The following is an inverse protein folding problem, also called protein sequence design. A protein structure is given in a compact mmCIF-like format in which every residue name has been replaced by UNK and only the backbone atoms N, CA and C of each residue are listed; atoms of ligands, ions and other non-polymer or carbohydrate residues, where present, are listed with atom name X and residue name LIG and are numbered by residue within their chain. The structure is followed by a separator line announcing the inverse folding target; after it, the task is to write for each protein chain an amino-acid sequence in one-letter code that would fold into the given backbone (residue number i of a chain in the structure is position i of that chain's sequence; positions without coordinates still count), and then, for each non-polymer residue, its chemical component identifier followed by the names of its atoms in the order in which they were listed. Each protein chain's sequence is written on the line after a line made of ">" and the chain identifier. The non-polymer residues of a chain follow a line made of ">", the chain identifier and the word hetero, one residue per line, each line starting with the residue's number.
data_IF_721218493430
#
_entry.id   IF_721218493430
#
_cell.length_a   1.000
_cell.length_b   1.000
_cell.length_c   1.000
_cell.angle_alpha   90.00
_cell.angle_beta   90.00
_cell.angle_gamma   90.00
#
_symmetry.space_group_name_H-M   'P 1'
#
loop_
_entity.id
_entity.type
_entity.pdbx_description
1 polymer ?
#
# COMPACT_ATOMS: atom_id res chain seq x y z
N UNK A 1 -32.67 -13.15 6.72
CA UNK A 1 -31.90 -14.07 7.71
C UNK A 1 -31.17 -15.49 6.68
N UNK A 2 -32.27 -15.69 5.99
CA UNK A 2 -31.43 -17.03 5.57
C UNK A 2 -30.50 -16.94 4.19
N UNK A 3 -30.47 -15.52 3.44
CA UNK A 3 -29.36 -15.42 2.75
C UNK A 3 -28.47 -15.06 3.59
N UNK A 4 -28.48 -14.64 4.64
CA UNK A 4 -26.50 -14.40 5.80
C UNK A 4 -26.51 -15.63 6.17
N UNK A 5 -27.27 -16.71 6.11
CA UNK A 5 -27.18 -18.14 6.80
C UNK A 5 -26.56 -18.72 5.54
N UNK A 6 -27.25 -19.09 4.55
CA UNK A 6 -26.72 -19.84 3.52
C UNK A 6 -25.41 -19.21 2.65
N UNK A 7 -25.25 -18.27 2.72
CA UNK A 7 -24.81 -17.30 1.78
C UNK A 7 -23.14 -17.24 2.64
N UNK A 8 -23.34 -17.47 4.06
CA UNK A 8 -22.40 -16.92 4.86
C UNK A 8 -21.68 -15.65 4.62
N UNK A 9 -22.85 -14.17 4.94
CA UNK A 9 -22.49 -13.22 4.57
C UNK A 9 -22.30 -12.17 6.32
N UNK A 10 -21.77 -11.51 6.63
CA UNK A 10 -21.47 -10.34 7.03
C UNK A 10 -22.92 -9.87 7.88
N UNK A 11 -23.30 -10.21 9.15
CA UNK A 11 -24.27 -10.21 9.97
C UNK A 11 -24.59 -8.61 9.41
N UNK A 12 -23.78 -7.95 9.54
CA UNK A 12 -24.11 -6.36 8.89
C UNK A 12 -24.97 -6.29 7.41
N UNK A 13 -24.56 -7.12 6.90
CA UNK A 13 -25.16 -7.14 4.97
C UNK A 13 -26.66 -6.77 5.19
N UNK A 14 -27.24 -7.00 5.78
CA UNK A 14 -28.69 -6.40 6.08
C UNK A 14 -29.06 -4.70 6.38
N UNK A 15 -27.57 -4.21 6.89
CA UNK A 15 -27.63 -2.43 7.17
C UNK A 15 -27.31 -1.64 5.92
N UNK A 16 -26.63 -2.37 5.10
CA UNK A 16 -25.85 -1.58 3.76
C UNK A 16 -26.96 -1.35 2.82
N UNK A 17 -27.20 -0.52 2.36
CA UNK A 17 -27.99 0.59 1.25
C UNK A 17 -27.97 -0.16 0.09
N UNK A 18 -26.96 -0.90 -0.49
CA UNK A 18 -26.74 -1.33 -1.47
C UNK A 18 -27.69 -3.01 -1.82
N UNK A 19 -27.40 -3.50 -0.51
CA UNK A 19 -28.16 -4.70 -0.49
C UNK A 19 -29.08 -5.05 -0.25
N UNK A 20 -30.23 -3.39 0.03
CA UNK A 20 -31.63 -2.97 -0.05
C UNK A 20 -31.74 -2.79 -1.49
N UNK A 21 -31.19 -2.23 -2.19
CA UNK A 21 -31.37 -1.72 -3.19
C UNK A 21 -31.61 -3.36 -4.28
N UNK A 22 -30.62 -4.23 -3.86
CA UNK A 22 -30.51 -5.39 -4.63
C UNK A 22 -31.29 -5.85 -4.50
N UNK A 23 -31.80 -6.17 -3.72
CA UNK A 23 -33.21 -6.95 -2.91
C UNK A 23 -34.68 -6.30 -4.16
N UNK A 24 -34.85 -5.35 -4.81
CA UNK A 24 -35.63 -5.04 -5.10
C UNK A 24 -35.66 -5.15 -7.16
N UNK A 25 -34.02 -5.89 -7.48
CA UNK A 25 -34.23 -5.94 -8.76
C UNK A 25 -34.94 -7.03 -9.43
N UNK A 26 -35.74 -7.55 -10.49
CA UNK A 26 -36.03 -8.26 -11.39
C UNK A 26 -34.61 -9.40 -11.68
N UNK A 27 -34.64 -10.65 -11.99
CA UNK A 27 -33.89 -11.65 -12.20
C UNK A 27 -33.27 -11.15 -13.80
N UNK A 28 -31.96 -11.11 -13.76
CA UNK A 28 -31.49 -10.63 -15.14
C UNK A 28 -30.47 -11.75 -15.74
N UNK A 29 -30.82 -12.64 -16.52
CA UNK A 29 -30.23 -13.77 -17.08
C UNK A 29 -28.40 -13.22 -17.42
N UNK A 30 -27.85 -14.39 -17.10
CA UNK A 30 -25.81 -14.40 -16.97
C UNK A 30 -25.52 -13.90 -18.14
N UNK A 31 -26.00 -13.45 -19.84
CA UNK A 31 -25.51 -13.34 -20.95
C UNK A 31 -25.76 -11.36 -20.68
N UNK A 32 -26.58 -11.16 -20.25
CA UNK A 32 -27.16 -9.89 -19.70
C UNK A 32 -26.25 -8.82 -19.32
N UNK A 33 -26.35 -9.88 -17.83
CA UNK A 33 -24.85 -9.21 -16.89
C UNK A 33 -24.12 -9.33 -17.96
N UNK A 34 -23.26 -10.06 -18.46
CA UNK A 34 -21.76 -10.30 -19.00
C UNK A 34 -21.80 -8.90 -20.25
N UNK A 35 -23.09 -8.74 -20.61
CA UNK A 35 -23.21 -7.79 -22.32
C UNK A 35 -22.96 -5.98 -21.03
N UNK A 36 -23.99 -6.22 -19.84
CA UNK A 36 -24.29 -5.12 -19.30
C UNK A 36 -22.59 -4.25 -18.93
N UNK A 37 -21.97 -5.70 -18.15
CA UNK A 37 -20.59 -5.28 -17.55
C UNK A 37 -19.31 -5.15 -18.90
N UNK A 38 -19.46 -5.07 -20.07
CA UNK A 38 -18.68 -5.07 -20.75
C UNK A 38 -18.96 -3.44 -20.93
N UNK A 39 -20.14 -3.17 -21.75
CA UNK A 39 -20.55 -1.73 -21.89
C UNK A 39 -19.90 -0.77 -20.59
N UNK A 40 -20.15 -1.15 -19.67
CA UNK A 40 -19.56 0.16 -18.62
C UNK A 40 -17.81 -0.22 -18.36
N UNK A 41 -17.64 -1.73 -18.68
CA UNK A 41 -15.89 -1.77 -19.00
C UNK A 41 -15.36 -0.70 -19.81
N UNK A 42 -16.33 -0.89 -20.90
CA UNK A 42 -15.56 0.02 -22.29
C UNK A 42 -15.78 1.60 -22.01
N UNK A 43 -16.70 2.05 -21.30
CA UNK A 43 -17.17 3.58 -20.68
C UNK A 43 -16.11 3.66 -19.88
N UNK A 44 -15.86 3.19 -19.01
CA UNK A 44 -14.42 3.25 -18.42
C UNK A 44 -12.36 3.52 -19.01
N UNK A 45 -12.66 2.21 -20.32
CA UNK A 45 -11.48 2.82 -20.65
C UNK A 45 -11.44 3.91 -21.25
N UNK A 46 -12.59 4.50 -22.12
CA UNK A 46 -13.35 5.83 -22.44
C UNK A 46 -12.73 6.79 -22.09
N UNK A 47 -13.17 7.17 -20.72
CA UNK A 47 -13.12 8.03 -19.31
C UNK A 47 -11.61 7.55 -18.98
N UNK A 48 -10.86 6.77 -18.88
CA UNK A 48 -9.21 6.84 -18.67
C UNK A 48 -8.07 6.86 -20.16
N UNK A 49 -8.89 6.49 -21.03
CA UNK A 49 -7.93 6.75 -22.33
C UNK A 49 -7.81 8.87 -22.34
N UNK A 50 -9.00 9.39 -21.85
CA UNK A 50 -8.93 10.55 -21.62
C UNK A 50 -8.37 11.17 -20.67
N UNK A 51 -7.80 10.66 -19.99
CA UNK A 51 -6.88 11.31 -18.87
C UNK A 51 -5.55 10.36 -19.13
N UNK A 52 -5.14 9.82 -19.44
CA UNK A 52 -3.89 9.38 -20.27
C UNK A 52 -2.85 10.32 -20.54
N UNK A 53 -1.76 10.05 -19.75
CA UNK A 53 -0.69 11.07 -20.27
C UNK A 53 -0.17 10.91 -21.85
N UNK A 54 0.57 12.05 -22.65
CA UNK A 54 1.33 11.32 -23.96
C UNK A 54 2.17 10.47 -23.50
N UNK A 55 3.01 10.24 -22.19
CA UNK A 55 4.48 10.01 -21.57
C UNK A 55 3.62 9.49 -19.95
N UNK A 56 3.89 8.31 -20.34
CA UNK A 56 3.28 7.44 -19.14
C UNK A 56 4.76 5.92 -18.74
N UNK A 57 4.87 5.11 -17.83
CA UNK A 57 5.27 4.21 -17.89
C UNK A 57 4.77 2.83 -17.30
N UNK A 58 4.81 1.21 -17.81
CA UNK A 58 3.90 -0.03 -17.52
C UNK A 58 5.11 -0.19 -17.00
N UNK A 59 4.38 -0.98 -15.57
CA UNK A 59 5.18 -1.63 -14.60
C UNK A 59 4.60 -2.77 -14.80
N UNK A 60 5.71 -3.92 -15.17
CA UNK A 60 4.93 -5.22 -15.02
C UNK A 60 5.78 -6.25 -14.29
N UNK A 61 4.44 -6.95 -13.63
CA UNK A 61 4.94 -7.27 -12.26
C UNK A 61 4.70 -8.93 -12.72
N UNK A 62 5.51 -10.02 -12.47
CA UNK A 62 4.92 -11.58 -12.44
C UNK A 62 5.12 -12.26 -11.44
N UNK A 63 4.28 -13.25 -11.29
CA UNK A 63 4.37 -14.20 -10.22
C UNK A 63 4.07 -15.70 -10.70
N UNK A 64 4.41 -16.51 -9.57
CA UNK A 64 3.76 -17.93 -10.46
C UNK A 64 2.92 -18.20 -9.82
N UNK A 65 1.81 -18.40 -10.12
CA UNK A 65 0.42 -19.21 -9.57
C UNK A 65 0.22 -20.70 -8.46
N UNK A 66 1.81 -21.04 -7.60
CA UNK A 66 1.61 -21.79 -7.32
C UNK A 66 1.21 -21.03 -5.85
N UNK A 67 0.32 -21.90 -5.00
CA UNK A 67 -0.87 -21.67 -4.06
C UNK A 67 0.74 -21.55 -2.19
N UNK A 68 1.12 -20.72 -2.50
CA UNK A 68 1.94 -20.70 -1.19
C UNK A 68 0.62 -20.80 0.05
N UNK A 69 0.83 -22.28 0.70
CA UNK A 69 -0.20 -23.47 1.65
C UNK A 69 0.19 -22.22 2.60
N UNK A 70 0.77 -21.63 3.45
CA UNK A 70 0.98 -21.17 4.65
C UNK A 70 1.14 -19.46 4.20
N UNK A 71 0.72 -18.64 4.99
CA UNK A 71 0.61 -17.19 5.01
C UNK A 71 1.89 -16.90 5.95
N UNK A 72 2.99 -16.66 5.22
CA UNK A 72 4.31 -15.87 5.95
C UNK A 72 4.13 -14.58 6.47
N UNK A 73 2.73 -14.48 6.89
CA UNK A 73 2.70 -12.97 7.58
C UNK A 73 3.35 -13.48 9.28
N UNK A 74 4.30 -14.22 9.28
CA UNK A 74 5.03 -14.58 10.67
C UNK A 74 5.57 -13.82 11.55
N UNK A 75 5.94 -12.44 11.01
CA UNK A 75 6.22 -11.38 12.02
C UNK A 75 5.06 -11.13 12.71
N UNK A 76 3.99 -10.75 11.90
CA UNK A 76 2.55 -10.59 13.03
C UNK A 76 2.15 -11.24 14.41
N UNK A 77 2.59 -12.48 13.58
CA UNK A 77 1.89 -13.64 14.87
C UNK A 77 2.61 -13.63 16.35
N UNK A 78 4.19 -13.44 16.15
CA UNK A 78 5.07 -13.40 17.42
C UNK A 78 4.38 -11.77 18.14
N UNK A 79 4.60 -11.03 17.07
CA UNK A 79 4.04 -9.80 17.99
C UNK A 79 2.54 -9.40 18.26
N UNK A 80 1.81 -10.13 17.80
CA UNK A 80 0.17 -10.48 18.31
C UNK A 80 0.26 -11.48 19.64
N UNK A 81 1.37 -12.24 19.67
CA UNK A 81 1.53 -13.10 20.78
C UNK A 81 1.95 -12.32 21.70
N UNK A 82 2.79 -11.70 21.64
CA UNK A 82 3.47 -11.01 23.12
C UNK A 82 2.38 -9.68 23.66
N UNK A 83 1.92 -9.32 22.50
CA UNK A 83 1.18 -7.95 23.11
C UNK A 83 0.03 -8.64 23.36
N UNK A 84 -0.39 -9.95 23.46
CA UNK A 84 -1.91 -10.81 23.62
C UNK A 84 -1.47 -11.01 24.57
N UNK A 85 -0.37 -11.51 25.14
CA UNK A 85 0.54 -12.06 26.50
C UNK A 85 0.75 -10.48 27.85
N UNK A 86 1.17 -10.05 27.37
CA UNK A 86 0.87 -8.80 28.17
C UNK A 86 -0.18 -7.79 28.14
N UNK A 87 -1.43 -8.18 27.47
CA UNK A 87 -2.87 -7.68 27.71
C UNK A 87 -3.41 -9.23 28.90
N UNK A 88 -3.23 -9.66 28.88
CA UNK A 88 -3.72 -10.93 29.56
C UNK A 88 -3.04 -11.14 30.77
N UNK A 89 -1.82 -10.40 30.97
CA UNK A 89 -0.47 -10.75 32.11
C UNK A 89 -1.07 -9.96 33.22
N UNK A 90 -1.80 -8.75 33.06
CA UNK A 90 -2.56 -8.27 34.12
C UNK A 90 -3.75 -8.93 35.07
N UNK A 91 -4.20 -9.99 34.20
CA UNK A 91 -5.35 -11.14 34.71
C UNK A 91 -4.65 -12.38 35.35
N UNK A 92 -3.92 -12.97 34.86
CA UNK A 92 -3.52 -14.39 35.15
C UNK A 92 -2.22 -14.35 36.25
N UNK A 93 -1.26 -12.98 36.43
CA UNK A 93 -0.15 -13.04 36.90
C UNK A 93 -0.33 -13.66 38.13
N UNK A 94 -1.42 -13.80 39.05
CA UNK A 94 -1.76 -14.26 40.21
C UNK A 94 -2.62 -15.82 40.19
N UNK A 95 -2.50 -15.94 39.48
CA UNK A 95 -3.42 -17.48 39.60
C UNK A 95 -2.11 -18.71 39.39
N UNK A 96 -2.06 -19.08 40.77
CA UNK A 96 -1.13 -20.04 40.92
C UNK A 96 -1.88 -21.68 39.86
N UNK A 97 -2.69 -21.74 39.41
CA UNK A 97 -2.60 -23.14 38.40
C UNK A 97 -1.48 -22.51 37.42
N UNK A 98 -1.27 -21.63 37.14
CA UNK A 98 -0.42 -20.73 35.86
C UNK A 98 1.00 -20.23 36.02
N UNK A 99 1.31 -20.80 37.33
CA UNK A 99 2.85 -20.18 37.66
C UNK A 99 3.79 -20.88 36.81
N UNK A 100 3.64 -21.95 36.81
CA UNK A 100 5.00 -22.77 35.97
C UNK A 100 5.06 -22.76 34.43
N UNK A 101 3.63 -22.28 33.89
CA UNK A 101 3.36 -21.34 32.49
C UNK A 101 4.02 -20.27 31.62
N UNK A 102 3.86 -19.40 33.00
CA UNK A 102 3.97 -18.19 32.78
C UNK A 102 5.93 -18.16 32.86
N UNK A 103 6.01 -16.85 31.75
CA UNK A 103 7.66 -16.26 31.92
C UNK A 103 7.87 -15.50 32.97
N UNK A 104 9.39 -16.06 34.15
CA UNK A 104 9.73 -15.26 35.19
C UNK A 104 9.64 -14.08 35.05
N UNK A 105 9.59 -13.74 37.02
CA UNK A 105 9.69 -12.09 36.95
C UNK A 105 11.13 -11.30 36.19
N UNK A 106 12.22 -12.05 36.05
CA UNK A 106 13.61 -12.00 35.15
C UNK A 106 13.29 -11.69 33.95
N UNK A 107 12.61 -13.19 33.10
CA UNK A 107 12.34 -13.09 31.78
C UNK A 107 11.10 -12.07 31.33
N UNK A 108 10.40 -11.61 32.35
CA UNK A 108 9.32 -10.60 31.60
C UNK A 108 10.12 -8.86 31.14
N UNK A 109 11.12 -8.54 31.83
CA UNK A 109 11.25 -7.31 31.42
C UNK A 109 12.07 -7.71 29.88
N UNK A 110 12.68 -8.36 29.79
CA UNK A 110 13.13 -8.77 28.70
C UNK A 110 11.88 -8.92 26.82
N UNK A 111 12.00 -9.82 27.31
CA UNK A 111 9.90 -10.11 26.74
C UNK A 111 9.68 -8.56 26.65
N UNK A 112 9.58 -7.57 27.59
CA UNK A 112 9.18 -6.02 27.20
C UNK A 112 9.80 -5.69 26.17
N UNK A 113 11.52 -5.58 26.65
CA UNK A 113 12.12 -5.06 25.61
C UNK A 113 11.65 -5.26 23.95
N UNK A 114 11.65 -6.91 24.05
CA UNK A 114 11.70 -7.62 22.43
C UNK A 114 9.97 -6.66 21.77
N UNK A 115 8.93 -6.41 23.02
CA UNK A 115 8.13 -6.28 22.33
C UNK A 115 7.96 -4.99 21.69
N UNK A 116 8.32 -4.19 22.40
CA UNK A 116 8.73 -2.74 22.34
C UNK A 116 9.33 -2.21 20.72
N UNK A 117 10.50 -3.56 20.68
CA UNK A 117 11.36 -3.77 19.49
C UNK A 117 10.47 -3.84 18.53
N UNK A 118 9.66 -5.01 18.51
CA UNK A 118 8.67 -5.63 17.61
C UNK A 118 7.72 -4.69 17.01
N UNK A 119 7.02 -3.64 18.29
CA UNK A 119 6.04 -2.55 17.71
C UNK A 119 7.05 -1.77 16.92
N UNK A 120 7.94 -1.63 16.72
CA UNK A 120 8.25 -0.72 16.01
C UNK A 120 8.60 -1.10 14.77
N UNK A 121 8.98 -2.32 14.63
CA UNK A 121 8.62 -3.30 13.14
C UNK A 121 7.36 -3.68 12.70
N UNK A 122 6.64 -3.60 13.40
CA UNK A 122 4.83 -3.87 12.86
C UNK A 122 4.50 -2.47 12.79
N UNK A 123 4.93 -1.02 13.40
CA UNK A 123 4.32 -0.28 12.82
C UNK A 123 5.11 -0.07 11.47
N UNK A 124 6.58 -0.32 11.57
CA UNK A 124 7.39 0.31 9.62
C UNK A 124 6.26 -0.75 8.51
N UNK A 125 6.41 -2.35 8.77
CA UNK A 125 5.34 -3.30 7.73
C UNK A 125 3.81 -3.14 7.54
N UNK A 126 3.37 -2.71 8.64
CA UNK A 126 1.71 -1.51 8.41
C UNK A 126 2.23 -0.39 7.57
N UNK A 127 2.85 0.59 7.64
CA UNK A 127 3.28 1.92 6.75
C UNK A 127 3.45 1.58 5.37
N UNK A 128 4.27 0.36 5.76
CA UNK A 128 4.57 -0.08 4.32
C UNK A 128 3.97 -0.59 3.07
N UNK A 129 2.43 -1.32 4.08
CA UNK A 129 1.91 -1.95 3.16
C UNK A 129 0.63 -0.40 2.77
N UNK A 130 1.01 0.56 2.99
CA UNK A 130 0.27 1.83 2.24
C UNK A 130 0.01 2.13 0.66
N UNK A 131 -0.77 2.51 0.02
CA UNK A 131 -0.34 2.80 -1.57
C UNK A 131 0.30 3.91 -1.77
N UNK A 132 0.31 4.86 -0.82
CA UNK A 132 0.43 6.02 -0.74
C UNK A 132 2.16 6.43 -0.37
N UNK A 133 3.28 5.21 -0.30
CA UNK A 133 4.57 5.04 0.16
C UNK A 133 5.38 5.35 -0.45
N UNK A 134 5.81 6.26 -0.99
CA UNK A 134 7.24 6.18 -1.62
C UNK A 134 8.73 5.36 -1.76
N UNK A 135 9.21 5.43 -2.46
CA UNK A 135 10.53 5.28 -2.57
C UNK A 135 11.58 6.06 -1.37
N UNK A 136 11.43 6.71 -1.04
CA UNK A 136 12.34 7.64 -0.25
C UNK A 136 11.69 7.44 1.36
N UNK A 137 10.15 7.29 1.41
CA UNK A 137 9.77 7.13 2.70
C UNK A 137 10.57 5.49 2.69
N UNK A 138 9.94 4.40 1.94
CA UNK A 138 10.56 3.01 2.33
C UNK A 138 11.84 3.22 2.53
N UNK A 139 12.94 3.60 2.23
CA UNK A 139 14.56 4.22 2.37
C UNK A 139 14.64 5.12 3.77
N UNK A 140 13.59 5.83 4.16
CA UNK A 140 14.13 6.09 5.55
C UNK A 140 13.36 5.60 6.81
N UNK A 141 11.79 4.61 6.16
CA UNK A 141 12.03 3.71 7.54
C UNK A 141 12.56 2.39 7.58
N UNK A 142 13.48 2.14 6.58
CA UNK A 142 14.59 0.77 6.26
C UNK A 142 15.62 1.39 7.52
N UNK A 143 16.10 2.80 7.27
CA UNK A 143 17.10 2.99 7.53
C UNK A 143 17.09 3.35 8.97
N UNK A 144 15.95 3.57 9.43
CA UNK A 144 15.60 4.27 11.14
C UNK A 144 15.48 2.74 11.84
N UNK A 145 15.31 1.14 11.12
CA UNK A 145 15.27 -0.11 12.00
C UNK A 145 16.25 -0.70 12.17
N UNK A 146 17.83 0.16 10.74
CA UNK A 146 19.16 -0.30 11.40
C UNK A 146 19.44 -0.24 12.81
N UNK A 147 19.55 0.88 13.37
CA UNK A 147 19.66 1.17 14.15
C UNK A 147 19.05 0.58 15.79
N UNK A 148 17.88 0.17 15.60
CA UNK A 148 17.54 -1.05 16.32
C UNK A 148 18.15 -2.27 16.33
N UNK A 149 18.60 -3.14 15.25
CA UNK A 149 19.13 -4.07 14.98
C UNK A 149 20.21 -4.07 13.83
N UNK A 150 21.45 -4.06 14.43
CA UNK A 150 22.69 -4.32 13.14
C UNK A 150 22.50 -5.21 12.04
N UNK A 151 22.07 -6.58 12.65
CA UNK A 151 22.39 -7.35 11.57
C UNK A 151 20.85 -6.99 10.57
N UNK A 152 20.22 -5.95 10.57
CA UNK A 152 19.27 -5.66 9.62
C UNK A 152 19.64 -4.94 8.52
N UNK A 153 21.02 -4.59 8.84
CA UNK A 153 21.49 -4.03 7.39
C UNK A 153 22.34 -4.47 6.12
N UNK A 154 21.84 -6.27 6.59
CA UNK A 154 22.12 -7.20 5.56
C UNK A 154 21.15 -7.33 4.63
N UNK A 155 20.01 -7.48 4.96
CA UNK A 155 18.72 -6.90 4.64
C UNK A 155 18.32 -5.90 3.71
N UNK A 156 18.32 -4.85 4.52
CA UNK A 156 17.76 -4.07 4.48
C UNK A 156 18.25 -2.71 4.31
N UNK A 157 19.87 -2.26 3.76
CA UNK A 157 21.03 -1.64 3.65
C UNK A 157 20.87 -1.21 2.27
N UNK A 158 20.78 0.02 1.63
CA UNK A 158 20.83 0.32 0.16
C UNK A 158 21.52 -0.32 -0.70
N UNK A 159 23.17 -1.12 -0.14
CA UNK A 159 23.58 -2.00 -0.89
C UNK A 159 23.77 -3.21 -0.63
N UNK A 160 22.23 -3.58 0.56
CA UNK A 160 22.08 -5.34 0.73
C UNK A 160 22.15 -6.06 -0.59
N UNK A 161 22.45 -6.96 -0.47
CA UNK A 161 23.08 -8.54 -1.74
C UNK A 161 21.48 -8.85 -2.38
N UNK A 162 20.47 -8.28 -1.72
CA UNK A 162 19.25 -8.35 -2.15
C UNK A 162 18.60 -7.44 -3.44
N UNK A 163 19.33 -6.12 -3.08
CA UNK A 163 18.90 -4.96 -4.09
C UNK A 163 19.53 -5.31 -5.26
N UNK A 164 18.57 -5.17 -6.35
CA UNK A 164 18.78 -5.62 -7.96
C UNK A 164 19.33 -4.31 -8.16
N UNK A 165 18.86 -3.18 -8.18
CA UNK A 165 19.42 -2.03 -9.06
C UNK A 165 19.60 -1.07 -8.12
N UNK A 166 20.84 -0.92 -7.15
CA UNK A 166 21.25 0.16 -5.81
C UNK A 166 21.42 1.16 -6.64
N UNK A 167 22.01 1.64 -7.71
CA UNK A 167 21.91 2.91 -8.19
C UNK A 167 21.02 3.74 -8.81
N UNK A 168 19.70 2.30 -8.97
CA UNK A 168 18.46 3.24 -9.59
C UNK A 168 17.75 3.56 -8.72
N UNK A 169 17.58 2.72 -7.21
CA UNK A 169 16.73 2.81 -6.03
C UNK A 169 17.43 3.86 -5.33
N UNK A 170 18.62 4.17 -5.24
CA UNK A 170 19.51 5.45 -4.66
C UNK A 170 19.12 6.81 -5.22
N UNK A 171 18.86 6.32 -6.80
CA UNK A 171 18.73 7.78 -7.52
C UNK A 171 17.35 7.96 -7.57
N UNK A 172 16.22 6.95 -7.16
CA UNK A 172 14.65 7.48 -7.33
C UNK A 172 15.16 7.92 -5.60
N UNK A 173 15.60 7.32 -4.89
CA UNK A 173 15.24 8.08 -3.23
C UNK A 173 15.86 9.83 -3.42
N UNK A 174 16.82 9.86 -3.69
CA UNK A 174 17.58 11.46 -3.97
C UNK A 174 16.44 11.93 -4.80
N UNK A 175 16.09 11.76 -5.78
CA UNK A 175 14.80 12.74 -6.68
C UNK A 175 14.40 13.10 -6.02
N UNK A 176 13.50 11.75 -4.93
CA UNK A 176 12.09 12.62 -4.37
C UNK A 176 12.24 12.85 -3.46
N UNK A 177 13.84 13.08 -2.75
CA UNK A 177 13.78 14.07 -1.80
C UNK A 177 14.43 15.42 -2.28
N UNK A 178 14.11 15.81 -3.72
CA UNK A 178 14.93 17.13 -4.36
C UNK A 178 16.44 17.21 -4.40
N UNK A 179 16.91 16.14 -3.98
CA UNK A 179 18.73 16.08 -3.90
C UNK A 179 19.32 16.35 -5.41
N UNK A 180 18.59 16.05 -6.91
CA UNK A 180 19.19 15.51 -7.88
C UNK A 180 20.37 15.99 -8.24
N UNK A 181 20.95 17.43 -7.73
CA UNK A 181 22.04 18.01 -8.08
C UNK A 181 23.06 16.58 -7.18
N UNK A 182 22.89 15.77 -6.82
CA UNK A 182 23.48 14.99 -5.74
C UNK A 182 24.22 13.32 -6.36
N UNK A 183 23.36 13.77 -7.49
CA UNK A 183 23.58 12.17 -8.72
C UNK A 183 24.31 11.78 -8.76
N UNK A 184 25.24 10.58 -8.53
CA UNK A 184 26.62 10.23 -8.93
C UNK A 184 26.03 10.37 -10.84
N UNK A 185 27.45 9.85 -11.34
CA UNK A 185 27.40 9.35 -12.62
C UNK A 185 26.73 7.92 -13.37
N UNK A 186 26.49 7.37 -12.44
CA UNK A 186 26.30 5.97 -12.51
C UNK A 186 24.53 5.87 -12.49
N UNK A 187 24.46 6.68 -11.23
CA UNK A 187 22.92 6.96 -10.54
C UNK A 187 21.99 7.88 -12.07
N UNK A 188 23.06 8.72 -12.58
CA UNK A 188 22.11 9.26 -13.85
C UNK A 188 22.20 8.40 -15.02
N UNK A 189 23.05 7.46 -15.27
CA UNK A 189 23.26 6.84 -16.40
C UNK A 189 21.24 6.05 -16.16
N UNK A 190 21.48 5.41 -14.88
CA UNK A 190 19.97 4.45 -14.69
C UNK A 190 19.06 5.13 -14.56
N UNK A 191 18.77 6.74 -14.20
CA UNK A 191 17.18 6.66 -14.18
C UNK A 191 17.26 7.80 -15.69
N UNK A 192 18.53 7.57 -16.80
CA UNK A 192 18.42 8.57 -17.91
C UNK A 192 17.01 8.64 -18.70
N UNK A 193 16.46 7.08 -18.64
CA UNK A 193 15.15 7.09 -19.66
C UNK A 193 14.22 7.44 -18.92
N UNK A 194 14.09 8.00 -17.47
CA UNK A 194 13.01 8.97 -16.98
C UNK A 194 12.87 10.55 -17.21
N UNK A 195 14.26 11.08 -17.69
CA UNK A 195 14.25 12.10 -17.43
C UNK A 195 13.39 12.70 -19.12
N UNK A 196 12.51 13.56 -18.63
CA UNK A 196 12.16 14.62 -19.29
C UNK A 196 13.06 14.81 -20.05
N UNK A 197 13.63 15.37 -21.50
CA UNK A 197 14.12 16.11 -22.76
C UNK A 197 13.47 17.22 -22.99
N UNK A 198 13.51 18.17 -21.77
CA UNK A 198 13.72 19.62 -22.27
C UNK A 198 14.47 19.75 -23.63
N UNK A 199 13.84 20.15 -24.86
CA UNK A 199 14.15 20.67 -25.90
C UNK A 199 14.62 22.03 -25.06
N UNK A 200 16.25 22.58 -25.95
CA UNK A 200 16.82 23.83 -25.25
C UNK A 200 15.73 24.94 -25.83
N UNK A 201 15.80 25.48 -24.64
CA UNK A 201 14.87 26.72 -24.65
C UNK A 201 15.58 28.04 -24.84
N UNK A 202 16.09 28.67 -25.44
CA UNK A 202 16.80 29.86 -26.05
C UNK A 202 16.23 30.31 -24.98
N UNK A 203 16.97 31.25 -23.83
CA UNK A 203 17.08 32.17 -23.01
C UNK A 203 15.58 32.66 -22.36
N UNK A 204 15.07 32.49 -20.99
CA UNK A 204 14.93 33.88 -20.22
C UNK A 204 15.24 33.71 -18.77
N UNK A 205 15.12 34.90 -18.64
CA UNK A 205 15.67 35.50 -17.07
C UNK A 205 15.22 34.57 -15.64
N UNK A 206 16.31 34.23 -14.85
CA UNK A 206 15.41 34.15 -13.44
C UNK A 206 15.14 35.07 -13.51
N UNK A 207 13.14 35.30 -12.37
CA UNK A 207 13.17 35.84 -11.39
C UNK A 207 12.41 34.88 -10.48
N UNK A 208 13.18 35.53 -9.22
CA UNK A 208 12.63 34.57 -7.77
C UNK A 208 11.48 35.35 -7.51
N UNK A 209 10.41 34.40 -6.89
CA UNK A 209 9.20 34.68 -6.62
C UNK A 209 8.98 33.69 -5.79
N UNK A 210 9.33 34.04 -4.08
CA UNK A 210 9.54 33.21 -2.89
C UNK A 210 7.96 33.50 -3.02
N UNK A 211 6.83 32.69 -2.72
CA UNK A 211 5.77 32.29 -2.23
C UNK A 211 5.67 32.36 -0.36
N UNK A 212 5.51 33.10 0.55
CA UNK A 212 5.43 32.24 1.75
C UNK A 212 3.96 32.37 1.85
N UNK A 213 3.56 30.88 1.94
CA UNK A 213 2.17 30.15 1.90
C UNK A 213 2.43 29.83 3.63
N UNK A 214 1.44 30.82 4.52
CA UNK A 214 1.61 31.23 6.13
C UNK A 214 0.60 29.58 6.37
N UNK A 215 1.31 28.71 6.43
CA UNK A 215 0.17 27.56 7.48
C UNK A 215 -0.67 28.07 9.11
N UNK A 216 -1.56 27.84 8.82
CA UNK A 216 -2.44 28.41 9.66
C UNK A 216 -2.74 27.20 10.83
N UNK A 217 -2.19 27.87 12.10
CA UNK A 217 -2.22 26.73 13.11
C UNK A 217 -3.38 26.29 13.58
N UNK A 218 -4.10 25.53 13.12
CA UNK A 218 -5.15 24.19 13.69
C UNK A 218 -5.04 23.16 14.63
N UNK A 219 -4.86 24.57 16.46
CA UNK A 219 -5.21 23.98 17.58
C UNK A 219 -6.23 22.84 17.96
N UNK A 220 -5.95 21.68 18.71
CA UNK A 220 -6.94 21.23 19.20
C UNK A 220 -7.52 19.87 18.78
N UNK A 221 -7.25 19.13 18.89
CA UNK A 221 -7.77 18.24 19.64
C UNK A 221 -6.61 16.76 20.52
N UNK A 222 -6.51 16.86 22.10
CA UNK A 222 -5.46 16.32 22.80
C UNK A 222 -6.25 14.68 22.41
N UNK A 223 -5.04 13.95 21.71
CA UNK A 223 -4.87 12.48 22.52
C UNK A 223 -3.34 12.12 22.31
N UNK A 224 -2.85 12.24 23.53
CA UNK A 224 -1.52 11.97 23.56
C UNK A 224 -1.37 10.32 22.93
N UNK A 225 -1.74 10.21 22.46
CA UNK A 225 -1.03 9.26 21.16
C UNK A 225 0.31 9.19 21.18
N UNK A 226 1.31 8.18 21.68
CA UNK A 226 2.89 7.98 21.41
C UNK A 226 3.08 8.33 20.03
N UNK A 227 3.65 9.15 19.66
CA UNK A 227 4.05 9.19 18.50
C UNK A 227 5.02 8.02 17.57
N UNK A 228 4.04 7.66 16.85
CA UNK A 228 4.70 6.55 16.80
C UNK A 228 5.91 6.39 15.89
N UNK A 229 6.97 5.26 15.87
CA UNK A 229 7.72 4.92 15.19
C UNK A 229 8.20 5.54 13.79
N UNK A 230 6.75 5.42 12.96
CA UNK A 230 6.76 5.67 11.49
C UNK A 230 6.61 7.36 11.42
N UNK A 231 5.99 7.94 12.14
CA UNK A 231 5.51 9.22 12.50
C UNK A 231 6.54 10.51 13.09
N UNK A 232 7.39 9.53 13.98
CA UNK A 232 9.20 10.02 14.49
C UNK A 232 9.54 9.98 12.95
N UNK A 233 10.18 9.27 12.59
CA UNK A 233 10.92 8.93 11.50
C UNK A 233 10.96 10.19 10.14
N UNK A 234 9.37 10.56 9.59
CA UNK A 234 8.62 11.02 9.12
C UNK A 234 8.59 12.54 9.52
N UNK A 235 8.75 12.78 10.50
CA UNK A 235 8.55 14.53 11.43
C UNK A 235 9.79 14.77 10.90
N UNK A 236 11.31 13.44 11.17
CA UNK A 236 12.47 14.32 11.33
C UNK A 236 13.26 14.55 9.72
N UNK A 237 12.05 14.19 8.91
CA UNK A 237 12.83 14.65 7.24
C UNK A 237 12.42 16.01 7.15
N UNK A 238 13.08 16.61 6.60
CA UNK A 238 12.79 18.14 5.82
C UNK A 238 12.13 17.77 4.55
N UNK A 239 11.17 18.06 4.33
CA UNK A 239 10.56 18.62 2.93
C UNK A 239 10.84 19.47 1.89
N UNK A 240 12.07 18.87 0.69
CA UNK A 240 12.39 19.72 -0.16
C UNK A 240 11.68 19.36 -1.13
N UNK A 241 10.66 20.18 -2.09
CA UNK A 241 10.04 19.83 -3.66
C UNK A 241 10.39 21.52 -4.09
N UNK A 242 11.28 20.61 -4.94
CA UNK A 242 11.53 21.55 -6.31
C UNK A 242 11.29 20.78 -7.73
N UNK A 243 11.05 21.76 -8.54
CA UNK A 243 11.25 20.68 -9.69
C UNK A 243 11.97 19.94 -10.24
N UNK A 244 11.79 19.11 -10.71
CA UNK A 244 12.42 18.04 -10.82
C UNK A 244 12.15 17.24 -12.84
N UNK A 245 13.37 17.04 -12.95
CA UNK A 245 13.35 16.37 -14.86
C UNK A 245 13.19 14.74 -14.78
N UNK A 246 12.66 14.74 -13.37
CA UNK A 246 11.92 12.88 -13.52
C UNK A 246 10.34 12.73 -13.29
N UNK A 247 9.73 13.74 -13.57
CA UNK A 247 8.80 13.57 -13.39
C UNK A 247 7.81 11.72 -12.85
N UNK A 248 8.31 10.76 -13.69
CA UNK A 248 7.57 9.56 -13.46
C UNK A 248 8.18 9.34 -12.23
N UNK A 249 9.60 9.29 -11.76
CA UNK A 249 10.19 8.56 -10.41
C UNK A 249 9.23 8.60 -9.35
N UNK A 250 8.00 10.11 -9.37
CA UNK A 250 7.31 10.08 -8.14
C UNK A 250 6.33 8.83 -8.33
N UNK A 251 6.33 8.73 -9.38
CA UNK A 251 4.74 7.29 -9.79
C UNK A 251 5.42 6.14 -9.58
N UNK A 252 6.92 5.53 -9.11
CA UNK A 252 7.33 4.46 -8.58
C UNK A 252 6.96 3.86 -7.77
N UNK A 253 6.02 2.62 -8.00
CA UNK A 253 6.11 2.25 -6.50
C UNK A 253 7.18 1.79 -5.90
N UNK A 254 7.34 1.48 -4.30
CA UNK A 254 8.57 1.08 -3.94
C UNK A 254 8.00 -0.50 -3.80
N UNK A 255 6.88 -0.89 -3.66
CA UNK A 255 6.46 -2.30 -3.14
C UNK A 255 5.49 -2.64 -4.16
N UNK A 256 5.75 -3.89 -4.82
CA UNK A 256 4.47 -4.83 -5.01
C UNK A 256 3.04 -5.34 -4.50
N UNK A 257 2.90 -4.23 -3.38
CA UNK A 257 1.85 -4.34 -2.27
C UNK A 257 0.49 -4.04 -2.72
N UNK A 258 0.41 -3.57 -4.45
CA UNK A 258 -0.65 -2.92 -5.27
C UNK A 258 -1.24 -3.90 -5.76
N UNK A 259 -0.24 -4.95 -5.91
CA UNK A 259 -0.41 -6.00 -7.23
C UNK A 259 -0.53 -7.10 -6.27
N UNK A 260 0.17 -7.36 -4.79
CA UNK A 260 -0.06 -8.97 -4.16
C UNK A 260 -2.21 -8.44 -3.73
N UNK A 261 -2.05 -7.48 -3.59
CA UNK A 261 -3.95 -6.80 -3.13
C UNK A 261 -4.98 -7.08 -4.02
N UNK A 262 -4.53 -6.69 -5.43
CA UNK A 262 -4.69 -7.13 -6.30
C UNK A 262 -5.00 -9.08 -6.53
N UNK A 263 -4.36 -9.81 -6.59
CA UNK A 263 -4.31 -11.13 -6.43
C UNK A 263 -5.36 -11.19 -5.32
N UNK A 264 -4.97 -10.91 -4.39
CA UNK A 264 -5.81 -11.50 -2.74
C UNK A 264 -7.28 -11.23 -3.33
N UNK A 265 -7.81 -9.85 -3.54
CA UNK A 265 -8.94 -9.64 -4.44
C UNK A 265 -9.89 -10.65 -5.26
N UNK A 266 -8.69 -10.78 -6.46
CA UNK A 266 -9.05 -11.55 -7.16
C UNK A 266 -9.16 -13.20 -7.00
N UNK A 267 -8.60 -13.87 -5.82
CA UNK A 267 -8.43 -14.69 -5.43
C UNK A 267 -9.96 -14.94 -4.48
N UNK A 268 -10.01 -13.82 -3.92
CA UNK A 268 -11.84 -14.11 -3.04
C UNK A 268 -12.62 -13.67 -3.90
N UNK A 269 -12.63 -13.33 -5.23
CA UNK A 269 -13.68 -12.99 -6.11
C UNK A 269 -13.66 -14.31 -7.24
N UNK A 270 -12.85 -15.09 -7.17
CA UNK A 270 -12.56 -16.42 -8.37
C UNK A 270 -13.38 -17.38 -7.68
N UNK A 271 -12.63 -17.07 -6.07
CA UNK A 271 -13.53 -18.34 -5.12
C UNK A 271 -14.96 -18.54 -4.44
N UNK A 272 -15.63 -17.68 -4.73
CA UNK A 272 -17.16 -17.73 -4.05
C UNK A 272 -17.81 -17.87 -4.84
N UNK A 273 -18.27 -18.01 -6.35
CA UNK A 273 -19.26 -18.44 -7.02
C UNK A 273 -18.76 -18.04 -8.60
N UNK A 274 -17.81 -18.09 -8.98
CA UNK A 274 -16.90 -17.11 -10.23
C UNK A 274 -16.27 -18.50 -11.08
N UNK A 275 -16.29 -19.41 -10.90
CA UNK A 275 -15.61 -20.65 -11.14
C UNK A 275 -15.90 -21.11 -12.65
N UNK A 276 -17.12 -20.59 -13.46
CA UNK A 276 -17.58 -20.39 -14.79
C UNK A 276 -17.77 -19.34 -15.78
N UNK A 277 -16.78 -18.56 -15.11
CA UNK A 277 -16.49 -17.33 -16.11
C UNK A 277 -15.71 -17.63 -17.11
N UNK A 278 -15.17 -17.17 -17.95
CA UNK A 278 -14.39 -17.14 -18.31
C UNK A 278 -13.08 -16.45 -18.33
N UNK A 279 -12.19 -16.53 -18.44
CA UNK A 279 -10.59 -15.91 -17.52
C UNK A 279 -10.76 -14.38 -18.44
N UNK A 280 -11.29 -14.08 -19.45
CA UNK A 280 -11.48 -12.72 -19.59
C UNK A 280 -12.75 -11.90 -19.38
N UNK A 281 -13.29 -12.50 -19.07
CA UNK A 281 -14.66 -11.88 -18.33
C UNK A 281 -14.35 -11.32 -17.16
N UNK A 282 -13.59 -12.53 -16.16
CA UNK A 282 -13.31 -12.23 -15.10
C UNK A 282 -12.57 -10.99 -15.05
N UNK A 283 -11.16 -11.06 -15.65
CA UNK A 283 -9.68 -10.17 -15.66
C UNK A 283 -10.67 -8.67 -16.12
N UNK A 284 -11.44 -8.37 -17.19
CA UNK A 284 -11.66 -7.49 -18.14
C UNK A 284 -13.12 -6.90 -17.65
N UNK A 285 -13.90 -7.56 -16.99
CA UNK A 285 -15.32 -7.10 -16.42
C UNK A 285 -15.10 -6.84 -14.94
N UNK A 286 -14.69 -7.86 -14.30
CA UNK A 286 -14.67 -7.97 -12.71
C UNK A 286 -13.34 -7.49 -11.74
N UNK A 287 -12.34 -7.99 -12.39
CA UNK A 287 -11.06 -7.20 -11.27
C UNK A 287 -10.98 -5.78 -11.99
N UNK A 288 -10.96 -5.76 -13.31
CA UNK A 288 -10.91 -4.41 -13.88
C UNK A 288 -11.58 -3.10 -13.39
N UNK A 289 -13.02 -3.34 -13.65
CA UNK A 289 -14.09 -2.26 -12.61
C UNK A 289 -13.91 -2.36 -11.38
N UNK A 290 -13.78 -3.27 -10.21
CA UNK A 290 -13.05 -3.23 -9.00
C UNK A 290 -11.77 -2.43 -8.87
N UNK A 291 -11.04 -2.12 -9.52
CA UNK A 291 -10.15 -1.52 -9.97
C UNK A 291 -10.07 -0.16 -9.99
N UNK A 292 -10.90 0.16 -11.04
CA UNK A 292 -11.72 1.37 -11.54
C UNK A 292 -12.72 2.15 -10.69
N UNK A 293 -13.01 1.84 -9.60
CA UNK A 293 -14.49 1.84 -8.37
C UNK A 293 -14.75 3.73 -8.77
N UNK A 294 -13.59 4.19 -9.02
CA UNK A 294 -13.61 5.71 -9.21
C UNK A 294 -14.23 6.44 -10.55
N UNK A 295 -14.51 5.31 -11.34
CA UNK A 295 -14.19 5.87 -13.01
C UNK A 295 -15.82 5.47 -13.26
N UNK A 296 -16.78 4.93 -12.33
CA UNK A 296 -18.03 4.14 -12.76
C UNK A 296 -18.98 4.49 -11.39
N UNK A 297 -20.03 4.96 -11.71
CA UNK A 297 -21.12 4.61 -10.68
C UNK A 297 -22.78 4.01 -11.40
N UNK A 298 -23.09 4.44 -10.50
CA UNK A 298 -24.40 4.11 -10.95
C UNK A 298 -25.15 4.27 -12.43
N UNK A 299 -24.83 5.88 -11.95
CA UNK A 299 -25.45 6.76 -13.25
C UNK A 299 -24.56 6.19 -14.98
N UNK A 300 -23.40 5.87 -14.46
CA UNK A 300 -22.35 4.83 -15.54
C UNK A 300 -23.01 3.66 -16.26
N UNK A 301 -23.96 3.18 -14.98
CA UNK A 301 -24.20 1.69 -15.30
C UNK A 301 -25.64 1.66 -16.05
N UNK A 302 -26.82 3.07 -15.69
CA UNK A 302 -27.59 3.24 -16.30
C UNK A 302 -27.54 3.99 -17.69
N UNK A 303 -25.96 4.60 -18.02
CA UNK A 303 -26.27 5.01 -19.31
C UNK A 303 -25.54 3.93 -19.94
N UNK A 304 -25.54 2.95 -19.54
CA UNK A 304 -24.23 1.55 -20.07
C UNK A 304 -25.34 0.44 -20.29
N UNK A 305 -26.49 0.12 -19.97
CA UNK A 305 -28.28 -0.86 -20.12
C UNK A 305 -28.31 -0.22 -21.26
#
# INVERSE_FOLDING_TARGET
>A
MERIVKNNLPLNFCESEEARRYMKLDPICVETLCRSLRKVTRAVEVKLAAEMPDQFGVIIDGWTLRPVIRQETRWSSTFMMLDRYFKLLEFVKDDADLEDALPTRTENPDLKALHAELTNVESVTKALQSTKVSMADTRLLFDGLIPLRASFAKYLGERAEIVYAADFEAACVKIQEGRTHQLSRAQKAAVSQLAVREAPAIGATSDGAQAAAKRRKTTGSSGDEEESFVGRLKSARKAMRGKTLYPLVAAIPPTSNIVERLFSVARLALGLEHHNLLPITFEAAILFLRLSDGYWDVCTVDASC
#
